data_IF_530888880349
#
_entry.id   IF_530888880349
#
_cell.length_a   1.000
_cell.length_b   1.000
_cell.length_c   1.000
_cell.angle_alpha   90.00
_cell.angle_beta   90.00
_cell.angle_gamma   90.00
#
_symmetry.space_group_name_H-M   'P 1'
#
loop_
_entity.id
_entity.type
_entity.pdbx_description
1 polymer ?
#
# COMPACT_ATOMS: atom_id res chain seq x y z
N UNK A 1 1.88 16.68 -21.73
CA UNK A 1 2.39 15.72 -22.43
C UNK A 1 2.47 14.46 -21.86
N UNK A 2 2.26 12.90 -21.32
CA UNK A 2 2.71 12.11 -20.92
C UNK A 2 4.09 11.72 -21.57
N UNK A 3 5.23 11.53 -20.41
CA UNK A 3 6.56 10.81 -21.19
C UNK A 3 6.25 9.53 -21.94
N UNK A 4 5.35 8.75 -21.63
CA UNK A 4 5.22 7.78 -22.63
C UNK A 4 4.90 8.19 -24.13
N UNK A 5 4.26 8.98 -23.98
CA UNK A 5 3.38 9.67 -25.69
C UNK A 5 4.94 9.91 -25.98
N UNK A 6 5.97 10.27 -25.62
CA UNK A 6 7.15 10.62 -26.51
C UNK A 6 7.86 9.70 -26.80
N UNK A 7 8.00 8.17 -25.91
CA UNK A 7 8.76 7.46 -26.05
C UNK A 7 8.08 6.07 -27.15
N UNK A 8 6.18 6.33 -27.04
CA UNK A 8 5.67 5.87 -28.29
C UNK A 8 6.09 6.60 -29.68
N UNK A 9 5.94 7.62 -29.71
CA UNK A 9 6.51 8.11 -31.14
C UNK A 9 8.14 7.92 -31.26
N UNK A 10 9.07 8.20 -30.37
CA UNK A 10 10.27 7.60 -30.53
C UNK A 10 10.32 6.03 -30.76
N UNK A 11 9.67 5.29 -30.41
CA UNK A 11 9.58 3.70 -31.09
C UNK A 11 9.07 3.81 -32.11
N UNK A 12 8.26 4.38 -32.64
CA UNK A 12 7.36 4.14 -34.08
C UNK A 12 8.19 4.64 -35.19
N UNK A 13 9.00 6.01 -34.67
CA UNK A 13 9.93 7.20 -35.66
C UNK A 13 11.27 5.83 -36.18
N UNK A 14 11.88 4.92 -34.72
CA UNK A 14 13.16 4.39 -34.98
C UNK A 14 12.58 2.95 -35.80
N UNK A 15 11.15 2.49 -35.36
CA UNK A 15 11.15 1.49 -35.90
C UNK A 15 11.11 2.08 -37.87
N UNK A 16 10.90 3.10 -38.14
CA UNK A 16 10.63 3.38 -39.68
C UNK A 16 12.31 3.77 -40.18
N UNK A 17 13.22 3.37 -39.07
CA UNK A 17 14.53 3.84 -39.14
C UNK A 17 15.17 5.33 -39.59
N UNK A 18 14.65 6.02 -38.21
CA UNK A 18 14.37 7.45 -38.37
C UNK A 18 15.86 7.64 -37.91
N UNK A 19 16.71 8.39 -38.17
CA UNK A 19 17.90 9.24 -36.92
C UNK A 19 17.22 9.89 -35.46
N UNK A 20 18.19 9.50 -34.98
CA UNK A 20 17.33 10.21 -33.16
C UNK A 20 17.53 11.81 -33.36
N UNK A 21 18.40 12.21 -33.92
CA UNK A 21 18.50 13.36 -34.00
C UNK A 21 17.12 13.90 -34.75
N UNK A 22 17.03 13.58 -36.01
CA UNK A 22 15.77 14.25 -36.72
C UNK A 22 14.69 13.95 -35.95
N UNK A 23 14.35 12.71 -34.81
CA UNK A 23 13.50 12.23 -34.30
C UNK A 23 13.54 13.76 -33.05
N UNK A 24 14.41 13.76 -32.49
CA UNK A 24 14.45 15.15 -31.78
C UNK A 24 13.88 16.38 -31.97
N UNK A 25 14.68 16.43 -33.38
CA UNK A 25 14.30 18.04 -34.17
C UNK A 25 12.83 18.01 -34.41
N UNK A 26 12.55 17.10 -34.55
CA UNK A 26 10.55 17.13 -34.62
C UNK A 26 9.92 16.69 -33.59
N UNK A 27 10.70 16.39 -32.62
CA UNK A 27 10.17 16.27 -31.17
C UNK A 27 9.91 18.10 -30.78
N UNK A 28 11.31 18.74 -30.81
CA UNK A 28 11.55 19.99 -30.13
C UNK A 28 11.02 21.04 -31.21
N UNK A 29 10.36 20.58 -32.29
CA UNK A 29 9.64 21.83 -33.26
C UNK A 29 8.22 21.81 -32.84
N UNK A 30 8.05 20.94 -32.24
CA UNK A 30 6.20 20.96 -31.77
C UNK A 30 6.27 20.87 -30.41
N UNK A 31 7.15 20.78 -29.62
CA UNK A 31 6.98 20.91 -27.96
C UNK A 31 7.73 21.81 -27.48
N UNK A 32 9.13 22.26 -28.17
CA UNK A 32 9.71 23.08 -27.78
C UNK A 32 10.48 22.65 -25.88
N UNK A 33 10.60 23.44 -25.05
CA UNK A 33 11.20 23.39 -23.87
C UNK A 33 10.29 22.15 -22.88
N UNK A 34 9.61 21.35 -23.89
CA UNK A 34 8.67 20.08 -22.88
C UNK A 34 9.29 19.09 -23.57
N UNK A 35 10.12 18.73 -24.59
CA UNK A 35 10.22 18.09 -25.33
C UNK A 35 11.92 17.42 -24.89
N UNK A 36 11.80 15.91 -25.16
CA UNK A 36 12.80 15.16 -24.10
C UNK A 36 14.47 15.68 -25.15
N UNK A 37 15.18 15.65 -23.99
CA UNK A 37 16.83 16.08 -24.82
C UNK A 37 16.58 15.00 -25.98
N UNK A 38 18.00 14.85 -26.52
CA UNK A 38 18.54 14.26 -27.47
C UNK A 38 19.26 13.07 -26.86
N UNK A 39 19.59 13.44 -25.61
CA UNK A 39 20.31 12.64 -25.03
C UNK A 39 18.98 11.23 -24.73
N UNK A 40 18.17 11.67 -24.36
CA UNK A 40 17.07 10.47 -23.94
C UNK A 40 16.45 9.92 -25.13
N UNK A 41 16.46 10.86 -26.39
CA UNK A 41 16.19 10.20 -27.65
C UNK A 41 16.91 9.17 -28.43
N UNK A 42 18.36 9.71 -28.25
CA UNK A 42 19.56 8.56 -28.80
C UNK A 42 19.48 6.82 -27.90
N UNK A 43 19.19 7.35 -26.44
CA UNK A 43 18.86 6.22 -25.33
C UNK A 43 17.67 5.16 -25.76
N UNK A 44 16.72 5.89 -26.10
CA UNK A 44 15.20 5.04 -26.72
C UNK A 44 15.41 4.44 -27.50
N UNK A 45 15.94 5.08 -28.88
CA UNK A 45 16.05 4.96 -30.25
C UNK A 45 17.00 3.79 -30.34
N UNK A 46 17.71 3.76 -29.19
CA UNK A 46 18.59 2.33 -29.02
C UNK A 46 18.19 1.47 -28.55
N UNK A 47 17.20 1.59 -27.24
CA UNK A 47 16.81 0.50 -26.35
C UNK A 47 16.13 -0.50 -27.34
N UNK A 48 14.99 0.48 -28.29
CA UNK A 48 13.57 0.03 -29.12
C UNK A 48 14.53 -0.69 -30.51
N UNK A 49 15.78 -0.33 -31.36
CA UNK A 49 16.42 -1.40 -31.97
C UNK A 49 17.14 -2.44 -31.53
N UNK A 50 17.40 -2.44 -29.93
CA UNK A 50 17.73 -3.61 -29.05
C UNK A 50 16.81 -4.84 -28.90
N UNK A 51 15.29 -4.06 -29.49
CA UNK A 51 14.16 -4.97 -29.08
C UNK A 51 13.26 -4.72 -27.62
N UNK A 52 14.10 -4.04 -27.45
CA UNK A 52 12.83 -3.44 -26.38
C UNK A 52 10.99 -3.15 -26.32
N UNK A 53 10.48 -3.50 -26.18
CA UNK A 53 8.73 -3.06 -26.70
C UNK A 53 8.47 -2.14 -25.65
N UNK A 54 8.68 -2.31 -23.98
CA UNK A 54 7.73 -1.56 -23.26
C UNK A 54 8.45 -0.15 -23.48
N UNK A 55 6.84 0.40 -22.85
CA UNK A 55 7.06 2.07 -23.05
C UNK A 55 6.66 2.28 -21.67
N UNK A 56 6.36 1.64 -20.69
CA UNK A 56 6.39 2.34 -19.47
C UNK A 56 7.77 2.07 -18.42
N UNK A 57 7.59 2.91 -18.17
CA UNK A 57 8.68 2.62 -16.88
C UNK A 57 8.61 1.38 -15.87
N UNK A 58 10.11 0.67 -16.00
CA UNK A 58 9.99 -0.94 -15.20
C UNK A 58 9.76 -0.05 -14.07
N UNK A 59 9.09 -1.29 -12.87
CA UNK A 59 9.30 -1.48 -11.62
C UNK A 59 10.36 -0.42 -11.05
N UNK A 60 10.25 0.66 -10.53
CA UNK A 60 11.86 0.99 -10.09
C UNK A 60 11.73 0.55 -8.70
N UNK A 61 13.32 0.21 -8.13
CA UNK A 61 13.84 -0.50 -6.94
C UNK A 61 13.74 1.18 -6.22
N UNK A 62 12.93 0.40 -5.14
CA UNK A 62 12.46 1.96 -4.40
C UNK A 62 13.47 1.36 -3.30
N UNK A 63 13.35 2.32 -1.77
CA UNK A 63 14.48 2.29 -1.14
C UNK A 63 13.75 0.62 -0.35
N UNK A 64 15.25 -0.16 0.12
CA UNK A 64 14.77 -1.42 0.66
C UNK A 64 14.13 -0.99 2.13
N UNK A 65 12.61 -1.99 2.39
CA UNK A 65 12.50 -1.50 3.80
C UNK A 65 12.96 -2.98 4.48
N UNK A 66 13.55 -2.65 4.63
CA UNK A 66 14.58 -3.48 5.44
C UNK A 66 14.10 -3.61 7.05
N UNK A 67 12.81 -2.55 7.74
CA UNK A 67 12.82 -3.23 9.04
C UNK A 67 11.64 -3.81 8.77
N UNK A 68 10.70 -3.98 7.84
CA UNK A 68 9.19 -5.05 7.31
C UNK A 68 9.59 -6.12 7.26
N UNK A 69 10.40 -7.26 7.81
CA UNK A 69 10.76 -8.55 7.80
C UNK A 69 9.29 -9.04 7.90
N UNK A 70 9.58 -10.64 7.74
CA UNK A 70 8.02 -11.29 8.00
C UNK A 70 8.08 -11.89 9.85
N UNK A 71 9.44 -11.97 10.31
CA UNK A 71 9.59 -12.10 11.44
C UNK A 71 9.08 -10.75 12.73
N UNK A 72 9.34 -9.26 11.90
CA UNK A 72 8.84 -8.49 12.82
C UNK A 72 7.27 -8.20 12.45
N UNK A 73 6.76 -8.44 11.69
CA UNK A 73 5.22 -8.55 11.13
C UNK A 73 4.60 -9.49 11.93
N UNK A 74 5.02 -10.52 12.01
CA UNK A 74 4.77 -11.84 13.31
C UNK A 74 4.85 -11.42 14.41
N UNK A 75 6.03 -10.97 15.00
CA UNK A 75 6.23 -10.31 16.29
C UNK A 75 5.25 -9.32 16.31
N UNK A 76 4.89 -8.22 16.20
CA UNK A 76 3.84 -7.35 16.27
C UNK A 76 2.41 -8.01 16.00
N UNK A 77 2.31 -8.59 15.22
CA UNK A 77 0.84 -9.46 15.38
C UNK A 77 0.78 -10.38 16.54
N UNK A 78 1.69 -11.28 17.09
CA UNK A 78 1.72 -11.75 18.57
C UNK A 78 1.31 -10.84 19.53
N UNK A 79 1.96 -9.67 19.89
CA UNK A 79 2.10 -8.73 20.84
C UNK A 79 0.13 -8.21 20.88
N UNK A 80 0.09 -8.05 19.91
CA UNK A 80 -1.87 -7.21 19.77
C UNK A 80 -2.47 -8.54 19.82
N UNK A 81 -2.20 -9.86 19.61
CA UNK A 81 -2.85 -10.65 19.68
C UNK A 81 -3.42 -10.78 21.49
N UNK A 82 -2.07 -10.74 22.01
CA UNK A 82 -2.18 -11.35 23.26
C UNK A 82 -2.82 -9.89 24.14
N UNK A 83 -2.73 -8.50 23.81
CA UNK A 83 -2.80 -7.26 24.48
C UNK A 83 -3.57 -6.30 23.23
N UNK A 84 -4.22 -6.61 22.73
CA UNK A 84 -5.18 -5.31 21.93
C UNK A 84 -5.01 -3.67 21.94
N UNK A 85 -4.74 -3.42 23.60
CA UNK A 85 -4.78 -2.45 23.76
C UNK A 85 -3.57 -1.50 24.03
N UNK A 86 -2.54 -2.43 23.97
CA UNK A 86 -0.94 -1.81 23.80
C UNK A 86 -1.23 -0.47 22.71
N UNK A 87 -0.14 0.20 23.25
CA UNK A 87 0.17 2.12 22.38
C UNK A 87 1.62 1.23 20.93
N UNK A 88 1.70 2.56 20.36
CA UNK A 88 2.91 2.23 19.51
C UNK A 88 3.59 2.42 20.62
N UNK A 89 4.03 2.92 21.19
CA UNK A 89 5.14 3.41 22.36
C UNK A 89 5.47 2.23 23.24
N UNK A 90 4.35 1.74 23.22
CA UNK A 90 4.76 0.22 24.20
C UNK A 90 5.28 -0.48 22.98
N UNK A 91 4.47 -0.93 21.98
CA UNK A 91 5.15 -1.56 20.92
C UNK A 91 6.70 -1.29 20.44
N UNK A 92 7.35 -0.15 20.81
CA UNK A 92 8.57 0.49 20.24
C UNK A 92 9.84 -0.08 21.29
N UNK A 93 9.18 0.00 22.67
CA UNK A 93 9.99 -0.37 23.67
C UNK A 93 9.84 -2.32 23.70
N UNK A 94 9.26 -2.67 23.21
CA UNK A 94 9.18 -4.44 22.90
C UNK A 94 10.15 -4.67 21.87
N UNK A 95 10.07 -3.84 20.76
CA UNK A 95 10.28 -4.45 19.53
C UNK A 95 11.58 -3.84 18.79
N UNK A 96 12.25 -2.54 19.69
CA UNK A 96 12.87 -1.97 18.93
C UNK A 96 13.04 -0.82 17.17
N UNK A 97 11.31 -1.21 16.96
CA UNK A 97 11.33 -1.08 15.59
C UNK A 97 10.78 0.44 15.47
N UNK A 98 10.79 1.18 14.81
CA UNK A 98 10.58 2.44 14.59
C UNK A 98 9.05 2.49 14.50
N UNK A 99 8.47 3.95 15.08
CA UNK A 99 7.03 4.44 15.25
C UNK A 99 6.76 4.12 14.04
N UNK A 100 7.10 4.64 12.83
CA UNK A 100 6.49 4.64 11.37
C UNK A 100 6.98 3.49 11.13
N UNK A 101 7.52 2.25 11.20
CA UNK A 101 7.34 0.70 10.66
C UNK A 101 6.10 0.35 11.29
N UNK A 102 6.07 0.54 12.82
CA UNK A 102 5.12 -0.41 13.90
C UNK A 102 3.59 0.04 13.05
N UNK A 103 3.30 1.22 12.62
CA UNK A 103 2.16 2.25 11.97
C UNK A 103 1.76 1.57 10.76
N UNK A 104 2.77 1.38 10.15
CA UNK A 104 3.11 -0.02 8.42
C UNK A 104 2.60 -0.78 8.53
N UNK A 105 2.79 -1.87 9.96
CA UNK A 105 2.90 -2.88 9.73
C UNK A 105 1.29 -3.04 10.22
N UNK A 106 0.95 -2.23 11.11
CA UNK A 106 -0.58 -2.71 11.75
C UNK A 106 -1.46 -2.05 10.59
N UNK A 107 -1.36 -0.86 9.69
CA UNK A 107 -2.24 -0.70 8.41
C UNK A 107 -2.09 -1.60 7.56
N UNK A 108 -0.78 -1.59 6.63
CA UNK A 108 -0.81 -2.26 5.30
C UNK A 108 -0.08 -3.46 5.51
N UNK A 109 0.27 -4.32 6.16
CA UNK A 109 0.68 -5.57 6.44
C UNK A 109 -0.45 -6.08 7.35
N UNK A 110 -0.86 -5.77 8.31
CA UNK A 110 -2.23 -6.92 9.42
C UNK A 110 -3.46 -6.26 9.06
N UNK A 111 -3.69 -5.29 8.46
CA UNK A 111 -4.60 -4.64 7.59
C UNK A 111 -5.92 -4.13 9.08
N UNK A 112 -5.07 -3.77 10.02
CA UNK A 112 -5.69 -3.36 11.33
C UNK A 112 -6.02 -1.94 11.46
N UNK A 113 -6.98 -1.36 12.06
CA UNK A 113 -7.29 -0.19 12.65
C UNK A 113 -7.62 -0.03 13.95
N UNK A 114 -7.25 1.29 14.49
CA UNK A 114 -7.74 1.56 16.03
C UNK A 114 -8.94 1.75 15.87
N UNK A 115 -9.60 0.95 16.87
CA UNK A 115 -10.92 1.39 17.28
C UNK A 115 -11.18 1.33 18.81
N UNK A 116 -11.58 2.37 19.06
CA UNK A 116 -12.05 3.44 20.73
C UNK A 116 -12.91 2.67 21.19
N UNK A 117 -12.83 1.72 22.53
CA UNK A 117 -13.64 1.31 23.14
C UNK A 117 -14.75 1.93 23.36
N UNK A 118 -15.55 1.29 23.86
CA UNK A 118 -17.35 1.03 24.06
C UNK A 118 -17.46 1.15 25.45
N UNK A 119 -18.67 2.67 26.03
CA UNK A 119 -18.37 3.01 26.94
C UNK A 119 -19.35 1.67 27.63
N UNK A 120 -18.65 0.92 28.97
CA UNK A 120 -19.85 0.16 29.36
C UNK A 120 -20.54 0.44 30.85
N UNK A 121 -21.68 0.83 31.17
CA UNK A 121 -22.42 1.18 32.47
C UNK A 121 -21.77 0.63 33.69
N UNK A 122 -21.65 -0.67 33.86
CA UNK A 122 -21.41 -1.01 34.68
C UNK A 122 -20.43 -2.74 34.25
N UNK A 123 -19.43 -3.08 35.31
CA UNK A 123 -18.58 -4.49 35.23
C UNK A 123 -20.08 -4.96 35.89
N UNK A 124 -20.21 -6.38 34.93
CA UNK A 124 -20.84 -7.60 35.24
C UNK A 124 -20.50 -8.37 36.05
N UNK A 125 -20.79 -9.36 37.21
CA UNK A 125 -19.94 -10.08 38.00
C UNK A 125 -20.94 -11.37 36.73
N UNK A 126 -19.79 -12.33 37.24
CA UNK A 126 -20.44 -14.23 36.24
C UNK A 126 -21.67 -14.41 36.54
N UNK A 127 -22.24 -14.20 37.86
CA UNK A 127 -23.30 -14.28 38.39
C UNK A 127 -24.48 -13.53 37.37
N UNK A 128 -24.08 -12.41 37.46
CA UNK A 128 -25.31 -11.07 36.84
C UNK A 128 -25.14 -11.81 35.06
N UNK A 129 -24.07 -12.05 34.97
CA UNK A 129 -23.73 -12.29 33.31
C UNK A 129 -24.67 -12.98 32.71
N UNK A 130 -24.66 -14.88 33.88
CA UNK A 130 -25.53 -16.00 33.56
C UNK A 130 -26.79 -15.33 33.68
N UNK A 131 -27.51 -14.70 34.48
CA UNK A 131 -28.98 -14.24 34.77
C UNK A 131 -29.36 -13.58 33.91
N UNK A 132 -28.69 -12.78 33.48
CA UNK A 132 -29.01 -11.91 32.25
C UNK A 132 -29.50 -12.77 30.70
N UNK A 133 -28.53 -13.68 30.46
CA UNK A 133 -28.53 -14.35 29.67
C UNK A 133 -29.68 -15.43 29.90
N UNK A 134 -29.64 -16.09 30.87
CA UNK A 134 -31.09 -16.59 31.17
C UNK A 134 -32.49 -16.12 30.78
N UNK A 135 -32.48 -14.86 31.64
CA UNK A 135 -33.87 -14.29 31.18
C UNK A 135 -34.10 -13.48 29.75
N UNK A 136 -32.76 -13.53 29.29
CA UNK A 136 -33.08 -13.18 27.93
C UNK A 136 -33.46 -14.50 27.15
N UNK A 137 -32.85 -15.59 27.08
CA UNK A 137 -33.92 -16.33 26.17
C UNK A 137 -35.08 -16.88 26.91
N UNK A 138 -35.54 -16.60 28.29
CA UNK A 138 -36.54 -16.68 28.51
C UNK A 138 -37.88 -15.75 28.12
N UNK A 139 -37.59 -14.25 27.64
CA UNK A 139 -38.14 -13.81 27.36
C UNK A 139 -38.01 -13.29 25.52
N UNK A 140 -36.89 -14.40 24.90
CA UNK A 140 -37.09 -14.70 23.42
C UNK A 140 -38.08 -15.50 23.07
N UNK A 141 -37.98 -16.56 23.89
CA UNK A 141 -39.19 -17.85 23.91
C UNK A 141 -40.29 -17.54 24.32
N UNK A 142 -40.74 -16.92 25.19
CA UNK A 142 -42.27 -15.82 24.99
C UNK A 142 -42.65 -15.30 24.15
N UNK A 143 -41.82 -14.13 23.72
CA UNK A 143 -41.99 -13.51 22.52
C UNK A 143 -41.85 -14.45 21.34
N UNK A 144 -41.40 -15.93 21.08
CA UNK A 144 -41.91 -16.27 19.92
C UNK A 144 -43.38 -17.08 19.93
N UNK A 145 -43.33 -17.26 21.55
CA UNK A 145 -45.17 -17.81 21.87
C UNK A 145 -45.81 -17.60 21.67
N UNK A 146 -45.85 -15.49 21.23
CA UNK A 146 -46.69 -14.96 21.63
C UNK A 146 -47.58 -15.00 22.26
N UNK A 147 -46.53 -15.02 23.81
CA UNK A 147 -47.45 -15.07 24.85
C UNK A 147 -46.57 -13.89 26.13
#
# INVERSE_FOLDING_TARGET
>A
MSTENFRFYIKVRTALNIQARIIHDELYSVYDNQAPSLRTVERWSKLFREGQEEIEDKTRSGRPITETTSENIDQIRLLINDDPYLTIEQLEDQTDLSHGTIHRIITDHLNLRKITVRYVPKDLTDFQRTERVRICKENLAKFQQGT
#
